data_IF_734541204029
#
_entry.id   IF_734541204029
#
_cell.length_a   1.000
_cell.length_b   1.000
_cell.length_c   1.000
_cell.angle_alpha   90.00
_cell.angle_beta   90.00
_cell.angle_gamma   90.00
#
_symmetry.space_group_name_H-M   'P 1'
#
loop_
_entity.id
_entity.type
_entity.pdbx_description
1 polymer ?
#
# COMPACT_ATOMS: atom_id res chain seq x y z
N UNK A 1 -9.33 10.39 3.33
CA UNK A 1 -8.56 11.60 4.02
C UNK A 1 -7.18 11.27 4.77
N UNK A 2 -7.30 10.14 5.66
CA UNK A 2 -5.92 9.75 6.93
C UNK A 2 -4.50 10.30 5.88
N UNK A 3 -4.59 9.26 4.46
CA UNK A 3 -3.49 9.14 4.26
C UNK A 3 -2.52 10.80 3.68
N UNK A 4 -4.06 11.45 2.88
CA UNK A 4 -3.05 12.71 2.78
C UNK A 4 -2.43 13.15 4.58
N UNK A 5 -2.66 13.38 5.42
CA UNK A 5 -2.43 13.61 7.09
C UNK A 5 -1.11 12.87 7.03
N UNK A 6 -0.77 11.67 7.02
CA UNK A 6 0.17 10.71 6.80
C UNK A 6 1.41 11.03 6.40
N UNK A 7 0.71 11.11 5.04
CA UNK A 7 2.14 11.57 4.02
C UNK A 7 2.66 12.65 4.45
N UNK A 8 1.69 14.29 4.20
CA UNK A 8 2.14 15.36 4.86
C UNK A 8 2.96 15.45 6.13
N UNK A 9 3.01 14.64 6.91
CA UNK A 9 4.00 14.64 7.94
C UNK A 9 5.43 13.93 7.99
N UNK A 10 5.59 13.61 6.93
CA UNK A 10 6.70 12.56 6.51
C UNK A 10 8.04 13.38 6.53
N UNK A 11 9.23 13.53 7.44
CA UNK A 11 10.28 14.86 6.87
C UNK A 11 10.72 14.12 6.28
N UNK A 12 12.25 14.84 6.22
CA UNK A 12 13.32 14.78 4.61
C UNK A 12 13.76 13.73 5.18
N UNK A 13 14.17 12.58 3.97
CA UNK A 13 14.97 11.86 3.95
C UNK A 13 14.03 10.31 4.17
N UNK A 14 12.49 10.55 4.43
CA UNK A 14 11.38 9.86 4.86
C UNK A 14 11.22 8.86 3.65
N UNK A 15 11.24 7.74 3.29
CA UNK A 15 10.41 6.97 2.34
C UNK A 15 9.00 6.92 2.96
N UNK A 16 7.59 6.43 2.59
CA UNK A 16 6.41 6.15 3.25
C UNK A 16 6.15 4.96 2.05
N UNK A 17 6.22 3.58 2.50
CA UNK A 17 5.66 2.65 1.17
C UNK A 17 4.47 1.96 2.34
N UNK A 18 3.10 1.98 1.59
CA UNK A 18 1.71 2.27 1.95
C UNK A 18 1.76 0.92 1.00
N UNK A 19 1.58 -0.61 2.10
CA UNK A 19 0.82 -1.66 1.94
C UNK A 19 -0.97 -2.40 1.69
N UNK A 20 -1.56 -2.88 0.89
CA UNK A 20 -2.68 -3.53 1.09
C UNK A 20 -3.49 -4.40 0.24
N UNK A 21 -4.07 -5.08 0.41
CA UNK A 21 -5.50 -5.74 -0.08
C UNK A 21 -7.12 -5.13 0.02
N UNK A 22 -6.74 -4.64 -1.56
CA UNK A 22 -7.86 -3.57 -1.85
C UNK A 22 -9.12 -4.41 -1.72
N UNK A 23 -8.71 -5.67 -2.34
CA UNK A 23 -10.14 -6.64 -2.22
C UNK A 23 -10.46 -7.14 -0.75
N UNK A 24 -10.22 -6.80 -0.01
CA UNK A 24 -9.83 -7.09 1.56
C UNK A 24 -10.28 -5.92 2.67
N UNK A 25 -11.91 -5.22 1.92
CA UNK A 25 -12.35 -4.11 2.97
C UNK A 25 -13.57 -5.01 3.55
N UNK A 26 -13.43 -4.58 4.90
CA UNK A 26 -14.14 -4.96 5.97
C UNK A 26 -15.31 -4.13 6.24
N UNK A 27 -14.83 -3.17 5.89
CA UNK A 27 -15.83 -1.70 6.25
C UNK A 27 -16.62 -1.22 5.31
N UNK A 28 -18.67 -1.02 5.83
CA UNK A 28 -19.33 -0.14 4.97
C UNK A 28 -19.07 0.82 4.25
N UNK A 29 -17.91 1.66 4.81
CA UNK A 29 -18.17 3.16 4.50
C UNK A 29 -16.36 3.08 3.27
N UNK A 30 -16.03 2.25 2.69
CA UNK A 30 -14.92 1.73 1.97
C UNK A 30 -14.98 0.98 1.37
N UNK A 31 -14.17 1.37 -0.44
CA UNK A 31 -14.52 0.61 -1.59
C UNK A 31 -13.27 0.56 -1.72
N UNK A 32 -12.95 -0.21 -2.83
CA UNK A 32 -12.08 -0.42 -3.82
C UNK A 32 -11.38 1.23 -3.97
N UNK A 33 -12.39 1.80 -4.84
CA UNK A 33 -12.31 3.02 -5.27
C UNK A 33 -11.81 4.18 -4.11
N UNK A 34 -12.56 4.30 -2.89
CA UNK A 34 -12.29 5.24 -1.91
C UNK A 34 -11.29 4.96 -1.39
N UNK A 35 -10.78 3.36 -0.94
CA UNK A 35 -9.50 3.16 -0.41
C UNK A 35 -8.23 4.57 0.08
N UNK A 36 -7.65 4.25 0.78
CA UNK A 36 -6.33 5.37 0.98
C UNK A 36 -5.09 4.91 -0.09
N UNK A 37 -5.14 3.28 -0.13
CA UNK A 37 -3.97 2.90 -1.38
C UNK A 37 -4.49 3.73 -2.22
N UNK A 38 -5.98 3.60 -3.08
CA UNK A 38 -5.55 3.68 -4.37
C UNK A 38 -6.10 5.53 -4.74
N UNK A 39 -6.38 6.20 -3.25
CA UNK A 39 -6.60 7.77 -3.05
C UNK A 39 -4.78 7.74 -3.53
N UNK A 40 -4.05 7.25 -2.46
CA UNK A 40 -2.45 8.18 -2.90
C UNK A 40 -2.15 7.30 -4.71
N UNK A 41 -1.95 6.36 -4.45
CA UNK A 41 -1.91 6.12 -5.94
C UNK A 41 -2.17 6.53 -7.46
N UNK A 42 -3.31 6.93 -7.10
CA UNK A 42 -4.07 7.88 -8.61
C UNK A 42 -3.60 9.86 -8.15
N UNK A 43 -3.52 9.82 -6.76
CA UNK A 43 -2.96 11.31 -6.67
C UNK A 43 -1.44 11.58 -6.80
N UNK A 44 -0.54 10.26 -7.05
CA UNK A 44 1.09 10.11 -6.90
C UNK A 44 1.25 10.00 -8.45
N UNK A 45 0.23 9.87 -9.42
CA UNK A 45 0.40 9.46 -10.93
C UNK A 45 1.66 10.80 -11.59
N UNK A 46 2.43 10.32 -12.17
CA UNK A 46 3.57 11.48 -12.97
C UNK A 46 3.95 11.82 -11.83
N UNK A 47 4.18 11.73 -10.47
CA UNK A 47 5.40 12.26 -9.75
C UNK A 47 6.30 11.51 -9.84
N UNK A 48 8.09 12.08 -10.33
CA UNK A 48 9.20 10.80 -10.69
C UNK A 48 9.64 10.29 -9.19
N UNK A 49 8.94 10.92 -8.38
CA UNK A 49 9.92 10.08 -7.06
C UNK A 49 8.83 9.31 -6.40
N UNK A 50 7.92 8.74 -7.17
CA UNK A 50 6.54 7.50 -6.62
C UNK A 50 6.92 6.59 -7.41
N UNK A 51 5.99 5.47 -7.03
CA UNK A 51 5.87 4.32 -7.91
C UNK A 51 5.03 3.51 -6.83
N UNK A 52 4.50 2.76 -7.63
CA UNK A 52 3.25 1.77 -7.51
C UNK A 52 3.28 0.56 -8.12
N UNK A 53 3.21 -0.88 -7.13
CA UNK A 53 3.33 -2.07 -7.73
C UNK A 53 2.07 -2.61 -7.22
N UNK A 54 1.71 -3.38 -8.01
CA UNK A 54 0.48 -4.60 -7.88
C UNK A 54 1.21 -5.35 -8.23
N UNK A 55 1.07 -6.61 -7.03
CA UNK A 55 1.51 -7.93 -6.88
C UNK A 55 0.41 -8.75 -7.49
N UNK A 56 0.44 -9.54 -8.58
CA UNK A 56 -0.50 -10.01 -9.19
C UNK A 56 -1.28 -11.28 -8.87
N UNK A 57 0.18 -11.93 -7.84
CA UNK A 57 0.00 -13.33 -7.21
C UNK A 57 0.48 -13.72 -5.99
N UNK A 58 0.94 -14.30 -5.52
CA UNK A 58 1.26 -14.10 -3.83
C UNK A 58 2.95 -14.74 -4.24
N UNK A 59 3.54 -13.63 -3.94
CA UNK A 59 5.03 -13.46 -4.19
C UNK A 59 5.55 -14.06 -2.38
N UNK A 60 6.11 -15.10 -2.46
CA UNK A 60 6.37 -15.55 -1.34
C UNK A 60 8.26 -15.32 -1.27
N UNK A 61 8.70 -14.44 -0.17
CA UNK A 61 10.23 -14.38 -0.23
C UNK A 61 10.87 -16.41 0.78
N UNK A 62 12.04 -16.28 0.58
CA UNK A 62 12.95 -17.51 0.85
C UNK A 62 12.43 -17.52 2.46
N UNK A 63 12.62 -16.43 3.32
CA UNK A 63 12.02 -16.29 4.40
C UNK A 63 10.46 -16.46 5.03
N UNK A 64 9.24 -15.79 4.19
CA UNK A 64 8.14 -16.60 4.16
C UNK A 64 7.74 -17.75 3.99
N UNK A 65 8.52 -18.44 2.81
CA UNK A 65 8.45 -19.80 2.25
C UNK A 65 8.61 -20.72 3.41
N UNK A 66 9.90 -20.47 4.54
CA UNK A 66 10.08 -21.36 5.44
C UNK A 66 9.43 -21.08 6.52
N UNK A 67 9.04 -19.72 6.65
CA UNK A 67 8.38 -19.19 7.93
C UNK A 67 7.04 -20.07 7.51
N UNK A 68 6.53 -20.20 6.85
CA UNK A 68 4.97 -20.98 6.71
C UNK A 68 5.56 -23.11 6.63
N UNK A 69 6.52 -23.22 6.51
CA UNK A 69 6.66 -24.43 6.81
C UNK A 69 6.99 -24.68 8.49
N UNK A 70 7.66 -23.68 9.25
CA UNK A 70 8.25 -23.97 10.90
C UNK A 70 7.04 -23.55 11.73
N UNK A 71 5.96 -22.54 11.37
CA UNK A 71 4.79 -22.01 12.42
C UNK A 71 3.61 -22.17 11.85
#
# INVERSE_FOLDING_TARGET
KQMKTLVTRAGPGTKVVCMGNIAQIDTPYLTEGSSGLTYVVDRFKGWTHGGHVTLMRGERSRLADYAGEVL
#
